data_IF_781327835096
#
_entry.id   IF_781327835096
#
_cell.length_a   1.000
_cell.length_b   1.000
_cell.length_c   1.000
_cell.angle_alpha   90.00
_cell.angle_beta   90.00
_cell.angle_gamma   90.00
#
_symmetry.space_group_name_H-M   'P 1'
#
loop_
_entity.id
_entity.type
_entity.pdbx_description
1 polymer ?
#
# COMPACT_ATOMS: atom_id res chain seq x y z
N UNK A 1 -3.94 -18.14 -11.57
CA UNK A 1 -2.85 -18.80 -10.93
C UNK A 1 -3.66 -19.19 -9.56
N UNK A 2 -3.29 -20.02 -8.61
CA UNK A 2 -3.57 -19.88 -7.67
C UNK A 2 -3.77 -18.81 -6.64
N UNK A 3 -4.04 -17.72 -5.86
CA UNK A 3 -3.56 -17.15 -5.14
C UNK A 3 -2.85 -17.43 -4.49
N UNK A 4 -1.70 -16.43 -3.64
CA UNK A 4 -1.06 -17.16 -3.23
C UNK A 4 -1.30 -17.24 -1.37
N UNK A 5 -0.99 -17.71 -0.36
CA UNK A 5 -1.32 -17.73 0.50
C UNK A 5 -1.61 -17.01 1.38
N UNK A 6 -2.55 -16.38 2.22
CA UNK A 6 -2.41 -15.33 3.57
C UNK A 6 -1.31 -15.42 4.30
N UNK A 7 -0.82 -15.89 4.86
CA UNK A 7 0.72 -15.58 5.38
C UNK A 7 1.52 -14.48 4.83
N UNK A 8 1.89 -14.87 3.66
CA UNK A 8 2.38 -13.97 2.57
C UNK A 8 1.46 -12.69 2.40
N UNK A 9 0.24 -12.67 2.09
CA UNK A 9 -0.31 -11.42 2.01
C UNK A 9 -0.22 -10.50 3.30
N UNK A 10 -0.29 -9.17 2.43
CA UNK A 10 0.27 -8.23 3.65
C UNK A 10 1.20 -6.81 3.33
N UNK A 11 1.67 -6.04 3.92
CA UNK A 11 3.36 -5.16 3.71
C UNK A 11 4.21 -5.89 4.68
N UNK A 12 5.21 -5.77 4.33
CA UNK A 12 6.27 -6.39 4.56
C UNK A 12 7.11 -5.22 4.54
N UNK A 13 8.26 -5.09 5.40
CA UNK A 13 9.37 -4.63 5.44
C UNK A 13 10.72 -5.69 5.62
N UNK A 14 12.05 -5.27 5.39
CA UNK A 14 13.49 -5.77 5.37
C UNK A 14 13.96 -5.26 6.94
N UNK A 15 14.18 -5.75 7.39
CA UNK A 15 15.22 -5.65 9.11
C UNK A 15 16.44 -5.50 8.61
N UNK A 16 17.02 -6.33 8.08
CA UNK A 16 18.58 -6.67 7.35
C UNK A 16 18.84 -7.92 6.46
N UNK A 17 19.47 -7.80 5.31
CA UNK A 17 19.98 -8.72 4.43
C UNK A 17 21.69 -9.11 4.75
N UNK A 18 22.28 -10.53 4.70
CA UNK A 18 23.45 -11.46 4.80
C UNK A 18 23.20 -11.76 3.99
N UNK A 19 24.84 -11.26 3.03
CA UNK A 19 24.88 -12.42 2.36
C UNK A 19 26.54 -13.06 2.82
N UNK A 20 27.13 -13.76 1.91
CA UNK A 20 28.19 -14.43 1.22
C UNK A 20 29.19 -13.53 0.80
N UNK A 21 30.49 -13.12 1.01
CA UNK A 21 31.90 -12.61 0.36
C UNK A 21 32.00 -12.98 -0.42
N UNK A 22 32.08 -14.99 -0.40
CA UNK A 22 32.90 -15.68 -1.44
C UNK A 22 32.58 -16.79 -1.28
N UNK A 23 32.33 -17.54 -2.53
CA UNK A 23 31.67 -18.69 -2.23
C UNK A 23 32.20 -19.82 -1.44
N UNK A 24 31.05 -20.48 -0.70
CA UNK A 24 31.50 -21.33 0.74
C UNK A 24 32.33 -21.16 1.75
N UNK A 25 31.86 -19.37 2.61
CA UNK A 25 32.14 -18.76 3.18
C UNK A 25 31.26 -18.71 3.70
N UNK A 26 31.04 -17.78 5.47
CA UNK A 26 30.07 -17.70 6.49
C UNK A 26 29.73 -16.18 5.90
N UNK A 27 28.40 -16.36 5.68
CA UNK A 27 27.63 -15.28 5.88
C UNK A 27 27.78 -14.28 6.52
N UNK A 28 28.15 -12.81 5.66
CA UNK A 28 28.49 -11.82 6.33
C UNK A 28 27.87 -10.94 7.94
N UNK A 29 27.96 -9.85 7.99
CA UNK A 29 27.27 -9.39 9.04
C UNK A 29 26.00 -8.69 8.56
N UNK A 30 24.97 -8.40 9.50
CA UNK A 30 23.75 -8.01 9.10
C UNK A 30 23.70 -6.63 8.60
N UNK A 31 22.78 -6.54 7.56
CA UNK A 31 22.95 -5.42 6.34
C UNK A 31 21.65 -4.53 6.37
N UNK A 32 21.50 -3.51 6.93
CA UNK A 32 20.10 -2.64 7.10
C UNK A 32 20.44 -1.33 5.91
N UNK A 33 21.28 -1.35 5.39
CA UNK A 33 21.56 -0.01 4.70
C UNK A 33 20.74 0.06 3.82
N UNK A 34 19.41 -0.37 3.14
CA UNK A 34 18.63 -0.61 1.94
C UNK A 34 17.33 -0.68 2.57
N UNK A 35 16.65 0.26 2.93
CA UNK A 35 15.46 0.34 2.84
C UNK A 35 14.04 -0.01 1.99
N UNK A 36 13.44 -1.16 2.68
CA UNK A 36 12.64 -2.19 1.65
C UNK A 36 11.25 -2.05 2.56
N UNK A 37 10.04 -1.42 1.20
CA UNK A 37 8.77 -2.11 1.60
C UNK A 37 8.20 -3.00 0.63
N UNK A 38 7.63 -4.26 0.22
CA UNK A 38 6.95 -5.08 -0.08
C UNK A 38 5.40 -5.09 -0.06
N UNK A 39 4.76 -5.16 -0.70
CA UNK A 39 3.11 -5.01 -0.37
C UNK A 39 2.87 -6.33 -1.43
N UNK A 40 2.48 -7.47 -0.87
CA UNK A 40 1.54 -8.44 -1.59
C UNK A 40 0.39 -8.68 -1.20
N UNK A 41 -0.57 -8.85 -2.24
CA UNK A 41 -1.68 -9.02 -2.31
C UNK A 41 -1.97 -10.48 -2.68
N UNK A 42 -3.12 -11.54 -2.84
CA UNK A 42 -3.45 -12.43 -3.39
C UNK A 42 -2.78 -13.18 -4.33
N UNK A 43 -2.95 -12.02 -5.83
CA UNK A 43 -2.16 -11.82 -6.91
C UNK A 43 -1.22 -11.18 -7.63
N UNK A 44 -0.92 -10.35 -6.48
CA UNK A 44 0.32 -9.57 -7.43
C UNK A 44 1.31 -9.34 -6.01
N UNK A 45 2.72 -8.50 -6.43
CA UNK A 45 3.12 -8.02 -5.50
C UNK A 45 3.75 -6.73 -6.21
N UNK A 46 4.12 -5.81 -5.43
CA UNK A 46 5.67 -4.48 -5.34
C UNK A 46 6.29 -4.69 -4.32
N UNK A 47 7.93 -4.94 -4.93
CA UNK A 47 8.95 -4.73 -4.00
C UNK A 47 9.57 -3.57 -4.41
N UNK A 48 9.49 -2.02 -3.66
CA UNK A 48 10.58 -0.77 -3.53
C UNK A 48 11.75 -1.33 -2.78
N UNK A 49 12.66 -1.32 -2.99
CA UNK A 49 14.00 -0.85 -2.18
C UNK A 49 14.83 0.81 -2.94
N UNK A 50 15.53 1.47 -1.39
CA UNK A 50 16.34 2.43 -1.82
C UNK A 50 17.23 2.21 -0.57
N UNK A 51 18.63 3.12 -0.73
CA UNK A 51 19.52 3.48 0.47
C UNK A 51 18.94 4.07 1.62
N UNK A 52 19.19 3.42 2.80
CA UNK A 52 18.62 4.16 3.48
C UNK A 52 18.76 5.80 4.22
N UNK A 53 20.21 5.85 3.92
CA UNK A 53 20.76 7.06 4.06
C UNK A 53 20.83 7.74 2.80
N UNK A 54 21.63 8.97 2.49
CA UNK A 54 21.95 9.75 1.23
C UNK A 54 23.43 9.27 1.19
N UNK A 55 24.19 9.72 -0.31
CA UNK A 55 25.62 9.01 -0.19
C UNK A 55 26.58 7.58 0.22
N UNK A 56 25.38 6.88 0.06
CA UNK A 56 25.41 5.06 0.54
C UNK A 56 26.45 5.02 -0.96
N UNK A 57 27.43 4.27 -0.89
CA UNK A 57 28.05 3.62 -1.76
C UNK A 57 27.31 3.01 -3.32
N UNK A 58 27.84 2.84 -4.47
CA UNK A 58 26.98 1.85 -5.43
C UNK A 58 27.09 0.97 -5.23
N UNK A 59 27.18 -0.06 -3.85
CA UNK A 59 26.38 -1.27 -3.92
C UNK A 59 25.28 -1.03 -3.47
N UNK A 60 24.76 -0.19 -2.53
CA UNK A 60 23.46 -0.04 -2.26
C UNK A 60 22.25 0.71 -3.47
N UNK A 61 22.14 -0.34 -4.75
CA UNK A 61 21.67 -0.12 -5.45
C UNK A 61 20.41 0.04 -5.03
N UNK A 62 19.65 1.07 -5.61
CA UNK A 62 17.86 1.34 -5.98
C UNK A 62 17.53 0.06 -6.77
N UNK A 63 16.46 -0.26 -6.40
CA UNK A 63 15.38 -1.26 -7.23
C UNK A 63 14.48 -1.16 -7.01
N UNK A 64 13.82 -1.89 -7.96
CA UNK A 64 12.74 -2.30 -7.64
C UNK A 64 11.55 -2.48 -8.78
N UNK A 65 10.77 -3.45 -8.37
CA UNK A 65 9.78 -4.25 -9.64
C UNK A 65 8.61 -4.74 -8.84
N UNK A 66 7.82 -5.30 -9.55
CA UNK A 66 6.19 -5.67 -9.65
C UNK A 66 5.92 -7.23 -10.22
N UNK A 67 4.79 -7.66 -10.23
CA UNK A 67 4.57 -8.46 -11.20
C UNK A 67 3.76 -9.58 -9.80
N UNK A 68 4.29 -11.18 -10.38
CA UNK A 68 3.20 -11.89 -9.55
C UNK A 68 4.16 -13.11 -9.17
N UNK A 69 3.53 -13.82 -7.85
CA UNK A 69 4.25 -14.11 -7.08
C UNK A 69 3.63 -16.30 -7.16
N UNK A 70 4.25 -16.81 -7.25
CA UNK A 70 4.20 -18.73 -6.68
C UNK A 70 4.51 -19.00 -5.73
N UNK A 71 3.57 -19.72 -4.94
CA UNK A 71 4.30 -20.46 -3.63
C UNK A 71 4.18 -21.64 -3.67
N UNK A 72 5.02 -22.64 -3.51
CA UNK A 72 5.15 -24.27 -3.25
C UNK A 72 5.44 -24.33 -1.59
N UNK A 73 5.07 -25.66 -1.65
CA UNK A 73 5.02 -26.17 -0.08
C UNK A 73 6.80 -26.91 -0.16
N UNK A 74 7.35 -26.92 0.85
CA UNK A 74 8.60 -27.87 1.01
C UNK A 74 8.28 -29.33 1.78
N UNK A 75 9.25 -30.00 1.51
CA UNK A 75 8.96 -31.54 2.47
C UNK A 75 9.32 -31.45 3.61
N UNK A 76 10.29 -30.18 4.17
CA UNK A 76 10.42 -30.06 5.76
C UNK A 76 9.17 -28.87 6.48
N UNK A 77 8.09 -28.60 5.68
CA UNK A 77 7.01 -27.68 6.17
C UNK A 77 7.10 -25.97 6.21
N UNK A 78 8.19 -25.81 5.44
CA UNK A 78 8.51 -24.31 5.28
C UNK A 78 8.05 -24.11 3.78
N UNK A 79 8.17 -23.08 2.70
CA UNK A 79 7.54 -22.53 2.16
C UNK A 79 8.65 -22.04 1.38
N UNK A 80 8.39 -22.36 -0.24
CA UNK A 80 9.34 -21.78 -1.36
C UNK A 80 8.38 -20.44 -1.71
N UNK A 81 8.67 -19.07 -2.00
CA UNK A 81 8.50 -18.32 -2.74
C UNK A 81 8.91 -17.99 -3.95
N UNK A 82 8.24 -17.63 -5.28
CA UNK A 82 9.03 -17.70 -6.67
C UNK A 82 8.36 -16.16 -6.36
N UNK A 83 9.16 -14.97 -7.06
CA UNK A 83 9.21 -14.14 -7.56
C UNK A 83 9.12 -13.87 -9.12
N UNK A 84 8.08 -13.54 -9.95
CA UNK A 84 8.06 -13.14 -10.99
C UNK A 84 8.00 -11.88 -11.72
N UNK A 85 8.64 -10.99 -11.87
CA UNK A 85 8.92 -9.92 -12.26
C UNK A 85 8.45 -10.03 -13.03
N UNK A 86 7.46 -8.80 -13.55
CA UNK A 86 6.42 -8.56 -14.66
C UNK A 86 6.85 -6.64 -15.06
N UNK A 87 7.53 -6.04 -14.66
CA UNK A 87 7.78 -4.99 -14.34
C UNK A 87 9.35 -4.64 -13.12
N UNK A 88 10.41 -4.33 -14.09
CA UNK A 88 11.85 -3.34 -12.96
C UNK A 88 12.18 -2.56 -13.34
N UNK A 89 12.77 -1.97 -12.88
CA UNK A 89 13.12 -0.98 -12.65
C UNK A 89 14.56 -0.44 -13.36
N UNK A 90 15.27 -1.52 -13.27
CA UNK A 90 16.43 -2.00 -13.82
C UNK A 90 16.29 -2.65 -15.67
N UNK A 91 15.09 -2.58 -15.66
CA UNK A 91 14.95 -2.73 -17.52
C UNK A 91 14.86 -1.16 -18.02
N UNK A 92 15.86 -1.15 -19.01
CA UNK A 92 16.11 -0.38 -19.92
C UNK A 92 14.61 0.26 -20.16
N UNK A 93 14.53 1.74 -19.57
CA UNK A 93 13.20 2.62 -19.27
C UNK A 93 12.67 2.92 -20.93
N UNK A 94 13.60 2.25 -22.16
CA UNK A 94 13.08 2.37 -23.49
C UNK A 94 12.12 1.59 -24.21
N UNK A 95 12.19 1.12 -25.35
CA UNK A 95 10.97 0.21 -25.87
C UNK A 95 11.60 -1.32 -25.27
N UNK A 96 12.77 -1.39 -25.17
CA UNK A 96 13.06 -2.59 -25.02
C UNK A 96 12.42 -3.24 -23.45
N UNK A 97 12.85 -2.30 -22.82
CA UNK A 97 11.97 -2.61 -21.16
C UNK A 97 10.43 -3.07 -21.63
N UNK A 98 10.17 -2.18 -22.28
CA UNK A 98 8.58 -2.44 -22.31
C UNK A 98 7.74 -3.40 -22.78
N UNK A 99 8.63 -3.97 -24.16
CA UNK A 99 8.74 -5.36 -24.57
C UNK A 99 8.83 -6.45 -23.92
N UNK A 100 9.98 -6.34 -22.74
CA UNK A 100 9.58 -7.46 -21.51
C UNK A 100 8.96 -7.43 -20.93
N UNK A 101 8.36 -6.33 -20.22
CA UNK A 101 7.26 -6.02 -19.15
C UNK A 101 5.97 -6.68 -19.58
N UNK A 102 5.97 -6.37 -21.48
CA UNK A 102 4.67 -7.03 -22.01
C UNK A 102 4.78 -8.54 -22.24
N UNK A 103 5.79 -9.17 -22.71
CA UNK A 103 6.06 -10.59 -22.87
C UNK A 103 5.84 -10.99 -20.89
N UNK A 104 6.67 -10.51 -20.45
CA UNK A 104 6.56 -11.22 -19.03
C UNK A 104 4.75 -10.99 -18.38
N UNK A 105 4.08 -10.24 -18.44
CA UNK A 105 2.84 -10.00 -18.31
C UNK A 105 2.27 -10.81 -18.88
N UNK A 106 2.29 -10.99 -20.11
CA UNK A 106 1.75 -12.04 -21.23
C UNK A 106 1.20 -13.27 -20.80
N UNK A 107 2.99 -13.41 -20.09
CA UNK A 107 3.07 -14.99 -19.43
C UNK A 107 2.66 -14.97 -18.21
N UNK A 108 2.42 -14.16 -17.52
CA UNK A 108 1.67 -14.70 -16.06
C UNK A 108 0.09 -14.79 -16.27
N UNK A 109 -0.50 -13.50 -17.26
CA UNK A 109 -1.82 -13.93 -17.95
C UNK A 109 -1.95 -15.02 -18.05
N UNK A 110 -1.17 -15.75 -19.26
CA UNK A 110 -1.10 -17.06 -19.19
C UNK A 110 -1.13 -18.43 -18.26
N UNK A 111 -1.20 -17.63 -17.27
CA UNK A 111 -1.21 -19.11 -16.15
C UNK A 111 0.43 -19.83 -16.36
N UNK A 112 1.66 -18.76 -17.04
CA UNK A 112 2.93 -19.42 -17.25
C UNK A 112 3.67 -18.24 -17.19
N UNK A 113 4.09 -18.00 -15.77
CA UNK A 113 4.88 -16.67 -15.23
C UNK A 113 6.28 -17.00 -16.07
N UNK A 114 7.13 -15.98 -16.24
CA UNK A 114 8.81 -16.22 -16.25
C UNK A 114 9.49 -16.30 -14.82
N UNK A 115 10.00 -17.40 -14.76
CA UNK A 115 10.92 -17.22 -13.73
C UNK A 115 12.07 -16.52 -13.51
N UNK A 116 12.57 -16.20 -12.49
CA UNK A 116 13.65 -15.04 -12.55
C UNK A 116 14.72 -16.37 -11.17
N UNK A 117 16.00 -15.84 -11.07
CA UNK A 117 16.15 -16.35 -9.57
C UNK A 117 16.08 -15.61 -8.50
N UNK A 118 15.23 -15.15 -8.16
CA UNK A 118 14.53 -14.94 -7.12
C UNK A 118 13.76 -15.80 -6.84
N UNK A 119 14.52 -16.31 -5.63
CA UNK A 119 13.65 -17.94 -5.02
C UNK A 119 14.11 -17.49 -3.44
N UNK A 120 12.98 -17.39 -2.74
CA UNK A 120 13.26 -17.61 -1.01
C UNK A 120 12.66 -18.22 -0.07
N UNK A 121 13.15 -19.48 0.32
CA UNK A 121 12.99 -20.21 1.34
C UNK A 121 12.00 -19.62 3.14
N UNK A 122 10.86 -19.87 2.82
CA UNK A 122 10.55 -18.84 4.20
C UNK A 122 10.22 -19.61 5.42
N UNK A 123 10.54 -18.95 6.30
CA UNK A 123 10.91 -19.39 7.22
C UNK A 123 10.07 -18.68 8.95
N UNK A 124 8.47 -19.08 9.55
CA UNK A 124 8.44 -18.17 10.83
C UNK A 124 9.17 -18.33 11.71
N UNK A 125 10.10 -17.18 12.45
CA UNK A 125 11.08 -17.16 13.01
C UNK A 125 10.54 -16.62 14.48
N UNK A 126 9.30 -15.54 14.14
CA UNK A 126 8.54 -15.24 15.35
C UNK A 126 7.11 -14.82 15.26
N UNK A 127 6.31 -15.60 15.76
CA UNK A 127 4.47 -15.37 15.77
C UNK A 127 4.18 -14.46 16.47
N UNK A 128 5.08 -13.55 18.05
CA UNK A 128 3.96 -12.38 18.19
C UNK A 128 4.78 -10.85 17.23
N UNK A 129 3.35 -10.62 17.63
CA UNK A 129 3.27 -8.89 16.81
C UNK A 129 4.47 -8.30 16.99
N UNK A 130 5.26 -7.86 16.15
CA UNK A 130 4.75 -8.14 14.61
C UNK A 130 5.81 -9.57 14.09
N UNK A 131 5.25 -9.63 13.58
CA UNK A 131 5.13 -11.41 12.98
C UNK A 131 6.88 -10.75 11.99
N UNK A 132 7.51 -12.06 12.31
CA UNK A 132 8.46 -11.86 11.53
C UNK A 132 9.29 -13.04 11.06
N UNK A 133 9.25 -13.48 9.74
CA UNK A 133 9.89 -14.51 9.13
C UNK A 133 11.66 -14.42 8.96
N UNK A 134 11.98 -15.57 8.43
CA UNK A 134 13.39 -15.28 7.67
C UNK A 134 13.22 -15.84 6.58
N UNK A 135 14.12 -15.37 5.42
CA UNK A 135 14.03 -15.81 4.07
C UNK A 135 15.50 -16.55 3.99
N UNK A 136 15.84 -17.50 2.87
CA UNK A 136 16.88 -17.57 2.84
C UNK A 136 16.68 -18.23 1.18
N UNK A 137 17.98 -18.22 0.38
CA UNK A 137 18.20 -18.83 -0.81
C UNK A 137 18.11 -20.12 -0.82
N UNK A 138 18.23 -21.08 -2.01
CA UNK A 138 18.29 -22.34 -2.00
C UNK A 138 19.60 -22.77 -1.94
N UNK A 139 20.97 -22.13 -2.07
CA UNK A 139 21.66 -22.43 -1.94
C UNK A 139 22.63 -21.98 -0.32
N UNK A 140 21.75 -21.07 0.35
CA UNK A 140 22.08 -20.79 1.47
C UNK A 140 23.44 -19.64 1.63
N UNK A 141 23.51 -18.84 0.52
CA UNK A 141 24.37 -17.66 0.34
C UNK A 141 23.82 -16.41 0.82
N UNK A 142 22.38 -16.39 0.72
CA UNK A 142 21.40 -15.08 1.54
C UNK A 142 20.57 -15.53 2.27
N UNK A 143 20.80 -14.83 3.37
CA UNK A 143 20.01 -14.53 4.45
C UNK A 143 18.84 -13.37 4.70
N UNK A 144 17.40 -13.11 4.54
CA UNK A 144 16.56 -11.67 5.06
C UNK A 144 15.98 -12.06 6.23
N UNK A 145 15.70 -11.30 7.31
CA UNK A 145 14.90 -11.14 8.12
C UNK A 145 13.92 -10.06 7.74
N UNK A 146 12.53 -10.37 7.09
CA UNK A 146 11.26 -9.90 6.91
C UNK A 146 10.75 -9.46 8.05
N UNK A 147 9.50 -8.40 8.54
CA UNK A 147 9.10 -8.00 9.27
C UNK A 147 7.53 -7.54 9.28
N UNK A 148 6.02 -8.78 8.92
CA UNK A 148 4.97 -8.06 8.63
C UNK A 148 4.70 -6.76 9.17
N UNK A 149 4.43 -5.55 8.62
CA UNK A 149 4.09 -4.47 9.51
C UNK A 149 2.25 -4.38 9.58
N UNK A 150 1.97 -5.13 8.33
CA UNK A 150 0.18 -4.97 7.90
C UNK A 150 -0.21 -6.79 7.85
N UNK A 151 -0.94 -7.18 8.28
CA UNK A 151 -1.57 -8.20 8.33
C UNK A 151 -2.53 -8.77 6.87
N UNK A 152 -3.36 -9.52 6.50
CA UNK A 152 -3.98 -9.80 5.75
C UNK A 152 -5.40 -8.95 5.67
N UNK A 153 -5.50 -7.85 4.88
CA UNK A 153 -6.39 -7.23 5.02
C UNK A 153 -7.16 -6.93 3.67
N UNK A 154 -8.39 -5.80 4.20
CA UNK A 154 -8.58 -5.48 2.02
C UNK A 154 -7.49 -5.30 1.26
N UNK A 155 -7.69 -5.93 0.38
CA UNK A 155 -6.47 -6.11 -1.07
C UNK A 155 -7.18 -5.18 -2.18
N UNK A 156 -6.36 -4.40 -3.12
CA UNK A 156 -6.15 -4.23 -3.94
C UNK A 156 -5.23 -4.56 -4.86
N UNK A 157 -5.53 -4.78 -6.26
CA UNK A 157 -4.45 -5.23 -6.87
C UNK A 157 -5.18 -4.18 -8.69
N UNK A 158 -4.62 -3.12 -9.14
CA UNK A 158 -5.20 -2.64 -10.32
C UNK A 158 -3.35 -2.78 -10.89
N UNK A 159 -4.21 -3.03 -12.99
CA UNK A 159 -3.29 -3.38 -13.49
C UNK A 159 -3.87 -1.70 -14.87
N UNK A 160 -2.73 -1.16 -15.65
CA UNK A 160 -3.04 -0.83 -16.34
C UNK A 160 -1.29 -0.83 -17.02
N UNK A 161 -1.53 -1.66 -18.67
CA UNK A 161 -0.66 -1.97 -19.14
C UNK A 161 0.65 -2.68 -18.91
N UNK A 162 1.19 -2.08 -18.63
CA UNK A 162 2.71 -2.77 -17.65
C UNK A 162 2.79 -2.32 -16.38
N UNK A 163 2.27 -1.53 -16.27
CA UNK A 163 1.98 -0.97 -14.21
C UNK A 163 1.16 -1.54 -13.55
N UNK A 164 1.66 -1.77 -12.50
CA UNK A 164 0.71 -2.15 -11.53
C UNK A 164 0.62 -1.43 -10.32
N UNK A 165 -0.33 -1.37 -9.39
CA UNK A 165 -0.69 -0.59 -8.16
C UNK A 165 -1.06 -1.60 -7.32
N UNK A 166 -0.25 -1.84 -6.10
CA UNK A 166 -0.98 -2.91 -4.92
C UNK A 166 -1.19 -2.54 -3.83
N UNK A 167 -2.38 -2.53 -3.20
CA UNK A 167 -2.61 -2.12 -1.71
C UNK A 167 -2.86 -3.47 -1.04
N UNK A 168 -2.28 -3.33 0.69
CA UNK A 168 -2.72 -3.99 1.52
C UNK A 168 -2.91 -3.44 2.80
N UNK A 169 -4.42 -2.93 3.32
CA UNK A 169 -5.20 -2.38 4.00
C UNK A 169 -4.43 -0.76 3.74
N UNK A 170 -4.07 -0.11 4.49
CA UNK A 170 -3.87 1.22 4.20
C UNK A 170 -1.94 1.03 3.79
N UNK A 171 -1.07 -0.16 3.43
CA UNK A 171 -0.25 0.21 2.34
C UNK A 171 0.05 -0.17 0.99
N UNK A 172 0.69 0.98 0.41
CA UNK A 172 0.43 0.74 -1.38
C UNK A 172 1.84 0.84 -1.79
N UNK A 173 1.78 0.22 -3.20
CA UNK A 173 2.75 0.43 -3.73
C UNK A 173 2.54 0.26 -5.31
N UNK A 174 3.52 0.98 -5.98
CA UNK A 174 2.55 1.62 -7.45
C UNK A 174 4.31 1.24 -8.32
N UNK A 175 4.36 0.23 -8.91
CA UNK A 175 5.52 -0.04 -10.25
C UNK A 175 5.29 0.88 -11.73
N UNK A 176 5.47 1.09 -12.25
CA UNK A 176 5.34 2.08 -14.07
C UNK A 176 6.44 2.46 -14.03
N UNK A 177 6.77 2.62 -15.34
CA UNK A 177 7.88 3.05 -16.01
C UNK A 177 8.70 4.65 -15.60
N UNK A 178 7.75 4.79 -15.02
CA UNK A 178 8.28 6.58 -14.54
C UNK A 178 8.13 6.47 -13.02
N UNK A 179 7.81 6.01 -12.31
CA UNK A 179 7.22 5.62 -10.76
C UNK A 179 7.55 4.27 -10.56
N UNK A 180 8.14 4.23 -9.11
CA UNK A 180 8.56 3.18 -8.23
C UNK A 180 8.58 3.50 -7.14
N UNK A 181 7.42 3.49 -6.55
CA UNK A 181 7.04 4.44 -5.15
C UNK A 181 5.97 3.27 -4.04
N UNK A 182 6.44 3.31 -3.44
CA UNK A 182 4.91 2.66 -2.05
C UNK A 182 5.06 3.97 -0.68
N UNK A 183 3.91 3.44 0.10
CA UNK A 183 3.53 4.30 1.09
C UNK A 183 2.30 4.22 2.10
N UNK A 184 2.12 4.78 2.39
CA UNK A 184 0.62 4.88 3.25
C UNK A 184 -0.94 5.66 2.70
N UNK A 185 -1.53 5.55 3.41
CA UNK A 185 -2.89 6.22 2.69
C UNK A 185 -3.54 6.69 4.14
N UNK A 186 -3.18 8.23 4.39
CA UNK A 186 -3.21 8.81 6.13
C UNK A 186 -5.05 9.01 6.27
N UNK A 187 -4.97 9.36 7.35
CA UNK A 187 -6.45 9.21 7.95
C UNK A 187 -7.38 10.03 7.00
N UNK A 188 -6.99 11.21 6.11
CA UNK A 188 -7.73 11.68 5.83
C UNK A 188 -8.08 11.17 4.07
N UNK A 189 -7.60 10.17 3.62
CA UNK A 189 -8.20 9.46 2.15
C UNK A 189 -6.38 10.01 1.88
N UNK A 190 -5.52 10.31 2.04
CA UNK A 190 -4.20 11.11 1.25
C UNK A 190 -3.27 9.39 1.03
N UNK A 191 -2.80 9.73 0.02
CA UNK A 191 -1.87 8.65 -0.67
C UNK A 191 -0.60 8.97 -0.64
N UNK A 192 -0.05 8.75 0.65
CA UNK A 192 1.49 9.89 0.93
C UNK A 192 2.45 7.99 0.29
N UNK A 193 3.65 8.74 0.18
CA UNK A 193 4.47 8.19 -0.94
C UNK A 193 5.07 8.19 0.43
N UNK A 194 6.03 7.12 0.95
CA UNK A 194 7.27 7.56 2.15
C UNK A 194 8.60 6.66 1.38
N UNK A 195 8.81 5.79 -0.04
CA UNK A 195 9.93 5.01 -0.20
C UNK A 195 9.78 6.11 -1.60
N UNK A 196 10.64 6.14 -2.25
CA UNK A 196 10.38 5.70 -3.51
C UNK A 196 12.33 5.69 -4.24
N UNK A 197 12.20 4.76 -5.27
CA UNK A 197 13.01 4.12 -5.61
C UNK A 197 13.71 4.73 -7.41
N UNK A 198 12.83 5.50 -8.16
CA UNK A 198 12.57 6.28 -8.91
C UNK A 198 13.08 8.06 -9.06
N UNK A 199 12.62 8.59 -7.60
CA UNK A 199 12.82 9.59 -7.24
C UNK A 199 12.60 10.06 -5.60
N UNK A 200 13.65 10.36 -4.94
CA UNK A 200 13.45 10.67 -3.10
C UNK A 200 12.49 11.95 -3.10
N UNK A 201 12.59 12.76 -4.29
CA UNK A 201 12.10 14.26 -3.73
C UNK A 201 10.30 13.83 -4.04
N UNK A 202 10.06 12.63 -4.11
CA UNK A 202 8.55 12.08 -4.23
C UNK A 202 8.17 12.06 -2.86
N UNK A 203 9.12 11.80 -2.13
CA UNK A 203 8.70 10.75 -0.75
C UNK A 203 8.44 12.25 0.38
N UNK A 204 7.04 12.16 0.86
CA UNK A 204 6.09 12.99 1.98
C UNK A 204 4.80 13.32 0.90
N UNK A 205 4.85 13.28 -0.24
CA UNK A 205 3.81 13.62 -1.89
C UNK A 205 2.99 13.19 -1.46
N UNK A 206 1.51 13.51 -1.95
CA UNK A 206 1.09 12.51 -2.49
C UNK A 206 1.00 11.84 -4.00
N UNK A 207 0.54 10.54 -3.54
CA UNK A 207 0.47 9.87 -4.89
C UNK A 207 -0.17 10.33 -5.79
N UNK A 208 0.12 10.61 -7.20
CA UNK A 208 -0.73 11.44 -8.09
C UNK A 208 -0.43 9.76 -9.43
N UNK A 209 -1.63 9.32 -9.27
CA UNK A 209 -1.97 8.35 -10.60
C UNK A 209 -2.01 8.74 -11.51
N UNK A 210 -1.26 8.06 -12.88
CA UNK A 210 -1.19 9.23 -14.16
C UNK A 210 -2.35 8.31 -14.75
N UNK A 211 -2.70 8.23 -16.01
CA UNK A 211 -3.71 7.92 -16.90
C UNK A 211 -5.12 8.26 -16.28
N UNK A 212 -6.00 8.00 -17.17
CA UNK A 212 -7.96 7.72 -16.64
C UNK A 212 -8.33 6.63 -15.81
N UNK A 213 -9.15 7.01 -14.54
CA UNK A 213 -9.50 5.96 -14.11
C UNK A 213 -9.56 4.82 -14.77
N UNK A 214 -10.52 4.79 -16.10
CA UNK A 214 -11.32 3.27 -16.61
C UNK A 214 -10.19 2.43 -17.10
N UNK A 215 -8.85 3.09 -16.90
CA UNK A 215 -7.63 2.59 -17.76
C UNK A 215 -7.24 1.90 -17.26
N UNK A 216 -7.31 1.64 -15.39
CA UNK A 216 -7.24 0.48 -14.41
C UNK A 216 -8.10 -0.26 -14.63
N UNK A 217 -7.39 -1.54 -14.22
CA UNK A 217 -8.39 -3.04 -14.11
C UNK A 217 -7.85 -3.83 -13.12
N UNK A 218 -9.03 -3.76 -12.10
CA UNK A 218 -8.58 -4.50 -11.33
C UNK A 218 -8.02 -6.04 -11.28
N UNK A 219 -7.57 -6.87 -10.80
CA UNK A 219 -7.39 -8.14 -10.60
C UNK A 219 -8.24 -8.90 -9.81
N UNK A 220 -8.52 -10.35 -10.11
CA UNK A 220 -9.89 -10.98 -9.42
C UNK A 220 -10.20 -11.31 -8.47
N UNK A 221 -8.60 -11.35 -7.38
CA UNK A 221 -8.86 -11.32 -5.92
C UNK A 221 -8.84 -10.60 -4.76
N UNK A 222 -8.78 -9.39 -5.90
CA UNK A 222 -9.08 -7.88 -5.60
C UNK A 222 -10.71 -7.67 -4.14
N UNK A 223 -10.17 -7.40 -3.03
CA UNK A 223 -11.23 -7.65 -2.23
C UNK A 223 -12.32 -6.74 -1.97
N UNK A 224 -13.71 -6.49 -2.34
CA UNK A 224 -14.73 -6.31 -2.45
C UNK A 224 -14.83 -5.12 -1.13
N UNK A 225 -14.26 -4.44 -0.97
CA UNK A 225 -14.47 -3.12 0.08
C UNK A 225 -13.66 -2.16 0.34
N UNK A 226 -12.59 -1.89 -0.35
CA UNK A 226 -11.36 -0.72 -0.54
C UNK A 226 -12.34 0.42 -1.48
N UNK A 227 -12.36 1.33 -0.80
CA UNK A 227 -13.27 2.60 -1.24
C UNK A 227 -12.28 3.76 -1.37
N UNK A 228 -11.92 4.13 -2.58
CA UNK A 228 -10.96 4.90 -2.82
C UNK A 228 -11.52 6.83 -3.17
N UNK A 229 -11.26 7.85 -2.26
CA UNK A 229 -11.62 9.09 -2.53
C UNK A 229 -10.54 10.33 -3.02
N UNK A 230 -10.00 9.82 -4.40
CA UNK A 230 -9.66 11.21 -5.22
C UNK A 230 -10.49 11.72 -5.00
N UNK A 231 -10.67 13.38 -5.05
CA UNK A 231 -12.32 14.05 -5.44
C UNK A 231 -12.30 14.14 -6.52
N UNK A 232 -12.10 13.21 -7.63
CA UNK A 232 -12.68 12.54 -8.72
C UNK A 232 -13.29 12.07 -8.85
N UNK A 233 -13.31 10.37 -8.20
CA UNK A 233 -13.87 9.31 -8.34
C UNK A 233 -13.55 8.15 -8.51
N UNK A 234 -13.40 7.09 -7.94
CA UNK A 234 -13.22 5.49 -8.05
C UNK A 234 -14.21 4.42 -6.93
N UNK A 235 -15.13 3.87 -7.48
CA UNK A 235 -15.56 2.80 -6.66
C UNK A 235 -15.86 1.14 -7.45
N UNK A 236 -14.96 0.13 -6.49
CA UNK A 236 -15.01 -1.34 -6.64
C UNK A 236 -16.11 -1.63 -5.56
N UNK A 237 -17.56 -2.52 -6.21
CA UNK A 237 -18.22 -3.02 -5.81
C UNK A 237 -19.78 -2.37 -5.86
N UNK A 238 -19.71 -2.08 -7.50
CA UNK A 238 -21.12 -1.76 -7.44
C UNK A 238 -22.39 -0.55 -7.45
N UNK A 239 -21.77 0.48 -7.68
CA UNK A 239 -22.66 2.05 -8.59
C UNK A 239 -21.44 2.74 -9.15
N UNK A 240 -22.05 3.84 -9.84
CA UNK A 240 -21.56 4.34 -11.18
C UNK A 240 -21.17 5.96 -10.61
N UNK A 241 -20.34 6.62 -11.04
CA UNK A 241 -19.37 7.89 -10.72
C UNK A 241 -20.20 9.17 -10.89
N UNK A 242 -20.15 10.55 -10.79
CA UNK A 242 -19.78 11.52 -11.42
C UNK A 242 -18.95 11.86 -11.49
N UNK A 243 -18.76 12.57 -12.67
CA UNK A 243 -17.68 13.76 -13.01
C UNK A 243 -17.67 14.54 -12.55
N UNK A 244 -16.36 16.06 -12.41
CA UNK A 244 -17.40 17.25 -12.22
C UNK A 244 -17.81 18.02 -13.01
N UNK A 245 -19.14 18.45 -12.67
CA UNK A 245 -19.94 18.80 -13.31
C UNK A 245 -19.54 20.72 -13.50
N UNK A 246 -19.03 20.80 -14.54
CA UNK A 246 -19.15 22.90 -15.09
C UNK A 246 -20.55 22.84 -14.42
N UNK A 247 -20.59 23.99 -13.55
CA UNK A 247 -21.45 24.99 -13.01
C UNK A 247 -22.47 25.04 -13.86
N UNK A 248 -23.86 24.07 -13.81
CA UNK A 248 -25.29 25.05 -13.75
C UNK A 248 -26.36 24.42 -12.98
N UNK A 249 -26.93 24.97 -12.15
CA UNK A 249 -28.04 24.58 -11.07
C UNK A 249 -29.12 23.78 -11.11
N UNK A 250 -29.24 22.71 -11.59
CA UNK A 250 -30.07 21.81 -10.94
C UNK A 250 -30.55 20.15 -10.52
N UNK A 251 -31.00 19.90 -9.59
CA UNK A 251 -31.10 18.67 -8.64
C UNK A 251 -31.78 17.89 -9.82
N UNK A 252 -31.10 16.23 -10.09
CA UNK A 252 -31.85 15.71 -10.78
C UNK A 252 -32.85 15.01 -9.91
N UNK A 253 -34.24 14.65 -10.51
CA UNK A 253 -35.20 14.51 -10.17
C UNK A 253 -35.84 12.92 -11.23
N UNK A 254 -36.42 12.17 -10.25
CA UNK A 254 -36.37 10.61 -10.46
C UNK A 254 -37.97 11.14 -12.14
N UNK A 255 -38.09 9.77 -13.23
CA UNK A 255 -39.14 9.58 -14.32
C UNK A 255 -40.02 10.35 -13.55
N UNK A 256 -40.14 10.29 -12.62
CA UNK A 256 -41.93 10.76 -11.68
C UNK A 256 -41.74 12.69 -11.34
N UNK A 257 -40.15 12.82 -11.69
CA UNK A 257 -40.47 14.66 -11.12
C UNK A 257 -40.18 14.70 -9.81
N UNK A 258 -40.08 13.82 -8.70
CA UNK A 258 -39.06 13.77 -7.53
C UNK A 258 -38.37 13.74 -6.95
N UNK A 259 -37.68 14.36 -6.09
CA UNK A 259 -36.09 14.32 -5.33
C UNK A 259 -36.30 13.10 -4.94
N UNK A 260 -34.77 12.41 -4.77
CA UNK A 260 -34.36 11.02 -4.39
C UNK A 260 -33.93 11.50 -3.50
N UNK A 261 -34.54 10.46 -1.88
CA UNK A 261 -33.89 10.65 -0.31
C UNK A 261 -32.94 9.00 -0.58
N UNK A 262 -31.78 9.52 -0.30
CA UNK A 262 -31.28 8.04 0.23
C UNK A 262 -31.35 6.75 1.10
N UNK A 263 -31.73 5.65 1.07
CA UNK A 263 -31.89 4.61 1.46
C UNK A 263 -30.94 4.25 2.90
N UNK A 264 -31.31 3.89 3.97
CA UNK A 264 -31.13 2.89 5.44
C UNK A 264 -30.82 1.72 5.07
N UNK A 265 -29.74 1.30 5.89
CA UNK A 265 -29.44 -0.28 6.33
C UNK A 265 -27.70 -0.20 5.99
N UNK A 266 -26.60 -0.23 6.50
CA UNK A 266 -26.00 -1.13 7.33
C UNK A 266 -25.07 -2.03 7.10
N UNK A 267 -23.82 -2.31 7.24
CA UNK A 267 -22.86 -1.92 8.42
C UNK A 267 -21.21 -1.88 8.59
N UNK A 268 -20.65 -1.35 8.78
CA UNK A 268 -19.24 -1.24 9.12
C UNK A 268 -18.15 -1.96 8.63
N UNK A 269 -16.94 -1.24 8.73
CA UNK A 269 -16.23 -1.31 9.81
C UNK A 269 -16.17 0.81 9.66
N UNK A 270 -17.20 1.08 11.00
CA UNK A 270 -16.98 2.71 10.42
C UNK A 270 -17.03 2.87 12.52
N UNK A 271 -16.03 1.80 12.81
CA UNK A 271 -16.23 2.12 14.38
C UNK A 271 -14.68 2.56 15.38
N UNK A 272 -13.89 2.89 14.51
CA UNK A 272 -12.23 3.46 15.05
C UNK A 272 -12.68 5.39 15.20
N UNK A 273 -12.78 5.56 13.73
CA UNK A 273 -13.16 6.85 13.37
C UNK A 273 -14.43 7.67 14.19
N UNK A 274 -15.51 6.89 14.68
CA UNK A 274 -16.44 7.72 15.47
C UNK A 274 -16.47 7.44 17.06
N UNK A 275 -15.93 6.53 17.24
CA UNK A 275 -15.61 6.52 19.01
C UNK A 275 -14.44 7.85 19.15
N UNK A 276 -13.60 8.37 18.12
CA UNK A 276 -13.00 9.61 18.48
C UNK A 276 -13.75 10.56 18.47
N UNK A 277 -14.24 11.00 17.31
CA UNK A 277 -15.47 11.47 17.03
C UNK A 277 -16.52 11.97 18.28
N UNK A 278 -16.99 11.04 18.95
CA UNK A 278 -17.78 11.01 19.79
C UNK A 278 -17.30 11.60 21.43
N UNK A 279 -15.55 11.09 21.61
CA UNK A 279 -15.33 11.66 22.79
C UNK A 279 -14.48 13.05 22.81
N UNK A 280 -14.33 13.82 21.63
CA UNK A 280 -14.47 14.96 21.44
C UNK A 280 -15.45 15.90 21.72
N UNK A 281 -16.33 16.00 21.05
CA UNK A 281 -17.83 16.09 21.43
C UNK A 281 -18.16 16.40 22.65
N UNK A 282 -17.80 15.15 23.92
CA UNK A 282 -18.61 15.15 24.93
C UNK A 282 -17.42 16.51 25.64
N UNK A 283 -16.40 16.33 25.54
CA UNK A 283 -15.34 17.21 26.43
C UNK A 283 -15.27 18.90 25.74
N UNK A 284 -15.98 19.44 24.77
CA UNK A 284 -16.08 20.42 24.13
C UNK A 284 -17.75 21.08 25.29
N UNK A 285 -18.29 20.15 25.02
CA UNK A 285 -19.86 20.79 25.42
C UNK A 285 -20.22 20.79 27.27
N UNK A 286 -19.27 20.11 27.90
CA UNK A 286 -19.12 20.27 29.03
C UNK A 286 -18.32 21.70 29.77
N UNK A 287 -17.70 21.93 28.77
CA UNK A 287 -16.36 23.48 29.32
C UNK A 287 -17.44 24.25 28.64
N UNK A 288 -18.49 24.74 27.86
CA UNK A 288 -18.88 25.75 27.53
C UNK A 288 -20.16 26.04 28.11
N UNK A 289 -20.78 25.10 28.92
CA UNK A 289 -21.91 25.22 29.95
C UNK A 289 -21.61 25.83 31.54
N UNK A 290 -20.34 26.54 31.85
CA UNK A 290 -19.85 26.82 32.85
C UNK A 290 -19.66 28.66 33.08
N UNK A 291 -19.52 28.68 31.85
CA UNK A 291 -18.97 30.37 31.38
C UNK A 291 -20.37 31.25 31.27
N UNK A 292 -21.52 31.14 31.04
CA UNK A 292 -22.62 31.71 31.39
C UNK A 292 -23.37 31.87 32.22
N UNK A 293 -23.20 32.24 33.65
CA UNK A 293 -24.22 32.75 34.78
C UNK A 293 -23.91 34.99 34.96
N UNK A 294 -24.84 35.45 35.47
CA UNK A 294 -26.03 36.43 35.10
C UNK A 294 -24.64 37.61 35.23
N UNK A 295 -24.32 38.47 34.05
CA UNK A 295 -24.17 39.68 34.56
C UNK A 295 -25.13 40.34 35.77
N UNK A 296 -24.51 41.08 37.36
CA UNK A 296 -24.91 41.88 37.72
C UNK A 296 -24.37 43.60 37.35
N UNK A 297 -24.68 44.74 37.03
CA UNK A 297 -24.59 45.78 37.35
C UNK A 297 -24.95 46.09 38.63
N UNK A 298 -23.77 46.81 39.40
CA UNK A 298 -24.28 47.78 40.46
C UNK A 298 -22.87 48.51 41.50
N UNK A 299 -23.17 49.66 40.77
CA UNK A 299 -21.87 50.35 40.92
C UNK A 299 -22.07 51.47 42.75
N UNK A 300 -21.23 51.84 42.93
CA UNK A 300 -20.66 52.52 44.04
C UNK A 300 -19.55 52.05 45.09
N UNK A 301 -18.80 52.78 45.91
CA UNK A 301 -17.96 54.04 45.80
C UNK A 301 -17.21 53.74 46.71
N UNK A 302 -15.97 54.56 47.14
CA UNK A 302 -14.66 54.55 47.92
C UNK A 302 -14.68 55.35 48.69
N UNK A 303 -14.56 54.83 50.11
CA UNK A 303 -14.33 55.21 51.41
C UNK A 303 -12.88 55.27 52.11
N UNK A 304 -11.84 55.65 52.18
CA UNK A 304 -10.67 56.05 52.71
C UNK A 304 -11.20 56.49 54.37
N UNK A 305 -10.60 55.59 55.19
CA UNK A 305 -9.60 55.96 55.66
C UNK A 305 -8.71 54.44 56.45
#
# INVERSE_FOLDING_TARGET
MDPVEGWLTGAWRRSYIRREKNPGSKLGPKDASVDVLYIQTPEAFVDIRRPAKDGLSTEAKTLAFGGVTSTFDTDNGGKTVHWHACIDLDWDQGEEGSQKSSAAWAAADAGRPLGTEDIGLFECIQTSNPQKWRETDPDGTLEEEWVKVVDAGPFLSLRRGNAILVLADDHFALASGAAFVAGTIAENGSWVIELSASDRNTEGTPLVLEGAPQDWKALPASSSGVRYNNKSGWEVGGACFPYPQFKSPRNPLDSCGRPLLPCPHERKPFFKALKMLLLSMISAVVLQRRIMGPSRHGWKMPMKT
#
